data_IF_548672993681
#
_entry.id   IF_548672993681
#
_cell.length_a   1.000
_cell.length_b   1.000
_cell.length_c   1.000
_cell.angle_alpha   90.00
_cell.angle_beta   90.00
_cell.angle_gamma   90.00
#
_symmetry.space_group_name_H-M   'P 1'
#
loop_
_entity.id
_entity.type
_entity.pdbx_description
1 polymer ?
#
# COMPACT_ATOMS: atom_id res chain seq x y z
N UNK A 1 15.87 5.50 6.56
CA UNK A 1 15.07 4.83 5.54
C UNK A 1 13.83 5.26 4.76
N UNK A 2 13.22 6.00 5.81
CA UNK A 2 11.73 6.35 5.51
C UNK A 2 11.74 7.71 4.74
N UNK A 3 12.56 8.56 4.82
CA UNK A 3 13.26 9.78 3.93
C UNK A 3 13.57 9.71 2.69
N UNK A 4 14.49 8.40 2.49
CA UNK A 4 14.80 8.39 1.01
C UNK A 4 13.98 7.45 -0.02
N UNK A 5 12.68 6.23 0.28
CA UNK A 5 11.69 6.13 -0.19
C UNK A 5 11.01 6.97 -0.20
N UNK A 6 10.71 8.43 0.23
CA UNK A 6 9.48 9.20 0.38
C UNK A 6 10.24 9.93 -0.70
N UNK A 7 12.03 10.86 -0.64
CA UNK A 7 12.15 11.62 -2.25
C UNK A 7 12.83 10.86 -3.41
N UNK A 8 12.74 9.58 -3.03
CA UNK A 8 13.08 8.41 -4.52
C UNK A 8 11.65 8.16 -5.32
N UNK A 9 11.00 7.50 -4.50
CA UNK A 9 9.64 7.14 -4.68
C UNK A 9 8.40 7.93 -5.29
N UNK A 10 8.06 9.18 -4.59
CA UNK A 10 6.96 10.14 -4.64
C UNK A 10 7.37 11.45 -5.24
N UNK A 11 8.45 11.63 -5.11
CA UNK A 11 8.66 13.49 -5.82
C UNK A 11 9.37 13.06 -7.14
N UNK A 12 9.97 11.99 -7.43
CA UNK A 12 11.02 11.62 -9.05
C UNK A 12 10.24 10.37 -9.79
N UNK A 13 9.62 9.51 -9.09
CA UNK A 13 8.84 8.68 -10.22
C UNK A 13 7.37 8.59 -9.84
N UNK A 14 6.19 8.83 -9.15
CA UNK A 14 5.25 8.49 -8.93
C UNK A 14 5.14 7.20 -7.89
N UNK A 15 6.41 6.57 -7.68
CA UNK A 15 6.00 5.42 -6.97
C UNK A 15 5.83 5.94 -5.40
N UNK A 16 5.18 4.56 -5.09
CA UNK A 16 4.94 4.83 -3.25
C UNK A 16 4.51 3.71 -2.86
N UNK A 17 5.44 3.33 -1.58
CA UNK A 17 5.83 2.09 -0.57
C UNK A 17 4.90 2.52 0.80
N UNK A 18 4.02 1.96 0.92
CA UNK A 18 3.41 2.36 2.35
C UNK A 18 3.41 1.06 3.55
N UNK A 19 3.62 0.87 4.49
CA UNK A 19 3.90 -0.02 5.51
C UNK A 19 2.53 0.31 6.49
N UNK A 20 1.40 -0.58 6.29
CA UNK A 20 0.31 -0.19 7.30
C UNK A 20 0.53 -1.58 8.52
N UNK A 21 0.05 -1.18 9.64
CA UNK A 21 0.95 -1.83 10.41
C UNK A 21 -0.51 -3.24 11.23
N UNK A 22 -0.14 -3.96 11.27
CA UNK A 22 -1.44 -4.96 11.51
C UNK A 22 -0.63 -5.94 13.08
N UNK A 23 -1.88 -5.62 13.54
CA UNK A 23 -1.59 -6.19 15.28
C UNK A 23 -3.15 -5.85 16.01
N UNK A 24 -3.02 -5.56 17.45
CA UNK A 24 -4.11 -4.94 18.01
C UNK A 24 -5.50 -5.83 17.72
N UNK A 25 -6.63 -4.84 17.14
CA UNK A 25 -8.21 -5.61 16.99
C UNK A 25 -8.01 -6.31 15.65
N UNK A 26 -6.50 -6.31 15.00
CA UNK A 26 -7.07 -7.32 13.84
C UNK A 26 -6.41 -8.73 14.41
N UNK A 27 -5.21 -8.90 15.42
CA UNK A 27 -5.07 -9.97 15.41
C UNK A 27 -6.24 -10.87 17.11
N UNK A 28 -7.32 -9.76 17.35
CA UNK A 28 -8.42 -10.47 17.86
C UNK A 28 -9.19 -11.12 17.54
N UNK A 29 -9.32 -11.04 16.15
CA UNK A 29 -10.19 -11.67 15.06
C UNK A 29 -10.01 -12.98 14.38
N UNK A 30 -10.47 -13.89 14.21
CA UNK A 30 -10.65 -14.90 13.82
C UNK A 30 -10.28 -14.73 12.34
N UNK A 31 -8.96 -15.92 11.52
CA UNK A 31 -8.71 -15.53 10.44
C UNK A 31 -9.88 -16.33 9.52
N UNK A 32 -11.06 -17.19 9.71
CA UNK A 32 -12.14 -17.62 9.63
C UNK A 32 -13.37 -16.84 9.75
N UNK A 33 -13.32 -15.45 10.11
CA UNK A 33 -14.55 -14.85 10.69
C UNK A 33 -15.42 -14.05 9.59
N UNK A 34 -14.51 -13.99 8.82
CA UNK A 34 -15.13 -12.91 7.42
C UNK A 34 -13.63 -13.79 6.30
N UNK A 35 -14.09 -13.21 4.45
CA UNK A 35 -13.39 -14.00 3.50
C UNK A 35 -11.58 -13.42 4.01
N UNK A 36 -11.19 -12.37 4.59
CA UNK A 36 -10.00 -11.59 4.72
C UNK A 36 -9.52 -11.91 5.89
N UNK A 37 -8.36 -13.05 5.54
CA UNK A 37 -7.55 -14.23 6.33
C UNK A 37 -6.72 -13.12 7.26
N UNK A 38 -6.08 -12.01 6.79
CA UNK A 38 -4.70 -11.85 7.34
C UNK A 38 -4.86 -11.15 8.83
N UNK A 39 -4.70 -12.14 9.95
CA UNK A 39 -4.90 -11.40 11.23
C UNK A 39 -3.54 -11.60 12.28
N UNK A 40 -3.52 -12.43 13.07
CA UNK A 40 -2.78 -12.46 14.09
C UNK A 40 -1.79 -13.20 13.15
N UNK A 41 -0.34 -12.94 13.62
CA UNK A 41 1.05 -13.20 12.51
C UNK A 41 1.37 -12.62 12.02
N UNK A 42 0.47 -11.81 11.20
CA UNK A 42 0.81 -10.54 10.06
C UNK A 42 1.53 -9.32 11.48
N UNK A 43 2.66 -9.29 10.79
CA UNK A 43 3.32 -7.74 11.39
C UNK A 43 2.89 -6.40 10.71
N UNK A 44 2.99 -6.31 9.58
CA UNK A 44 2.83 -5.45 8.28
C UNK A 44 1.70 -5.62 7.42
N UNK A 45 1.06 -4.99 6.81
CA UNK A 45 0.54 -4.98 5.40
C UNK A 45 1.71 -3.94 4.30
N UNK A 46 2.07 -4.20 3.42
CA UNK A 46 3.29 -3.75 2.57
C UNK A 46 2.01 -3.38 1.23
N UNK A 47 2.19 -1.93 1.22
CA UNK A 47 1.47 -1.79 -0.13
C UNK A 47 2.34 -0.75 -1.11
N UNK A 48 2.41 -1.07 -2.70
CA UNK A 48 3.39 -0.46 -3.24
C UNK A 48 2.08 -0.11 -4.50
N UNK A 49 2.38 1.02 -5.15
CA UNK A 49 1.46 1.39 -6.00
C UNK A 49 2.70 2.57 -7.22
N UNK A 50 2.29 2.67 -8.88
CA UNK A 50 2.99 3.18 -9.16
C UNK A 50 1.60 4.50 -9.95
N UNK A 51 1.47 5.66 -9.42
CA UNK A 51 1.09 6.49 -9.74
C UNK A 51 1.57 7.61 -10.63
N UNK A 52 1.05 7.19 -12.17
CA UNK A 52 1.51 7.82 -13.29
C UNK A 52 -0.10 8.88 -13.98
N UNK A 53 0.51 9.53 -14.49
CA UNK A 53 -0.37 10.63 -15.04
C UNK A 53 -0.99 9.96 -15.94
N UNK A 54 -2.48 9.70 -16.18
CA UNK A 54 -3.55 9.74 -17.41
C UNK A 54 -2.79 10.32 -18.44
N UNK A 55 -1.99 9.87 -19.51
CA UNK A 55 -1.67 11.06 -20.56
C UNK A 55 -2.81 11.20 -21.37
N UNK A 56 -3.67 11.99 -21.34
CA UNK A 56 -4.79 13.04 -22.53
C UNK A 56 -4.47 12.56 -24.13
N UNK A 57 -3.81 11.64 -24.39
CA UNK A 57 -3.50 11.48 -25.96
C UNK A 57 -5.30 10.48 -26.31
N UNK A 58 -6.67 10.48 -25.85
CA UNK A 58 -7.54 10.06 -26.75
C UNK A 58 -8.61 10.88 -26.36
N UNK A 59 -8.48 12.52 -26.21
CA UNK A 59 -9.61 13.48 -26.53
C UNK A 59 -9.63 14.07 -27.36
N UNK A 60 -8.96 14.28 -28.99
CA UNK A 60 -8.71 14.57 -29.97
C UNK A 60 -8.65 13.87 -31.38
N UNK A 61 -9.45 12.95 -30.89
CA UNK A 61 -9.19 12.13 -32.08
C UNK A 61 -10.57 11.62 -32.43
#
# INVERSE_FOLDING_TARGET
MWKLLNQLAVENSGVELEFSPYGGKLSDISESEIPFPHRAGNIFMIEYACIGEKLKILKEI
#
